data_IF_127165576329
#
_entry.id   IF_127165576329
#
_cell.length_a   1.000
_cell.length_b   1.000
_cell.length_c   1.000
_cell.angle_alpha   90.00
_cell.angle_beta   90.00
_cell.angle_gamma   90.00
#
_symmetry.space_group_name_H-M   'P 1'
#
loop_
_entity.id
_entity.type
_entity.pdbx_description
1 polymer ?
#
# COMPACT_ATOMS: atom_id res chain seq x y z
N UNK A 1 26.64 5.68 14.79
CA UNK A 1 25.72 5.12 15.54
C UNK A 1 24.19 5.00 15.41
N UNK A 2 23.54 5.66 14.29
CA UNK A 2 22.55 5.74 13.80
C UNK A 2 22.03 4.64 12.85
N UNK A 3 22.97 4.73 11.94
CA UNK A 3 23.31 3.96 10.43
C UNK A 3 23.24 2.07 11.26
N UNK A 4 23.78 1.96 12.42
CA UNK A 4 24.14 0.76 13.21
C UNK A 4 22.98 0.04 13.46
N UNK A 5 21.98 1.07 14.22
CA UNK A 5 20.52 0.97 14.72
C UNK A 5 19.75 0.56 13.61
N UNK A 6 19.67 1.53 12.87
CA UNK A 6 19.29 1.34 11.28
C UNK A 6 19.41 -0.15 10.58
N UNK A 7 20.47 -0.41 10.33
CA UNK A 7 21.12 -2.34 9.96
C UNK A 7 20.28 -3.12 10.33
N UNK A 8 20.39 -2.82 12.38
CA UNK A 8 19.39 -3.77 13.19
C UNK A 8 18.50 -4.06 12.93
N UNK A 9 17.71 -3.28 12.72
CA UNK A 9 16.03 -3.18 12.71
C UNK A 9 15.31 -3.67 11.19
N UNK A 10 16.11 -3.85 9.86
CA UNK A 10 15.99 -4.58 8.81
C UNK A 10 16.64 -5.52 9.10
N UNK A 11 17.93 -6.19 9.74
CA UNK A 11 17.63 -7.12 9.89
C UNK A 11 17.05 -8.67 10.90
N UNK A 12 16.09 -7.38 11.85
CA UNK A 12 15.47 -8.33 12.53
C UNK A 12 14.34 -8.58 11.73
N UNK A 13 13.66 -7.79 10.71
CA UNK A 13 12.62 -7.65 9.84
C UNK A 13 12.85 -9.02 8.33
N UNK A 14 14.24 -8.85 8.35
CA UNK A 14 14.39 -9.91 7.31
C UNK A 14 14.65 -11.76 8.19
N UNK A 15 15.00 -11.31 9.27
CA UNK A 15 14.72 -12.60 9.99
C UNK A 15 13.62 -13.17 10.46
N UNK A 16 12.62 -12.82 10.41
CA UNK A 16 10.97 -13.02 10.61
C UNK A 16 10.54 -13.87 9.44
N UNK A 17 11.02 -12.92 8.14
CA UNK A 17 10.63 -13.51 7.07
C UNK A 17 11.29 -14.27 6.58
N UNK A 18 12.45 -14.65 6.78
CA UNK A 18 13.23 -16.02 6.39
C UNK A 18 12.37 -17.56 7.69
N UNK A 19 12.62 -16.84 9.16
CA UNK A 19 11.97 -17.91 9.35
C UNK A 19 10.12 -17.95 9.10
N UNK A 20 9.38 -17.54 8.58
CA UNK A 20 8.09 -17.48 8.34
C UNK A 20 8.39 -18.30 6.87
N UNK A 21 9.03 -18.55 6.07
CA UNK A 21 9.66 -19.41 4.85
C UNK A 21 9.87 -20.84 5.33
N UNK A 22 10.94 -20.65 5.76
CA UNK A 22 11.19 -22.09 6.57
C UNK A 22 10.07 -22.59 7.43
N UNK A 23 9.44 -22.00 8.08
CA UNK A 23 7.99 -22.29 8.49
C UNK A 23 7.28 -23.24 7.81
N UNK A 24 6.34 -22.24 6.80
CA UNK A 24 5.78 -23.04 5.88
C UNK A 24 6.09 -23.75 4.95
N UNK A 25 7.56 -23.46 4.43
CA UNK A 25 7.98 -25.04 3.56
C UNK A 25 8.19 -26.37 4.24
N UNK A 26 8.30 -26.44 5.85
CA UNK A 26 8.41 -27.32 6.51
C UNK A 26 6.98 -27.82 6.59
N UNK A 27 6.01 -27.13 6.75
CA UNK A 27 4.72 -27.30 7.22
C UNK A 27 3.95 -27.71 5.51
N UNK A 28 4.33 -27.22 4.54
CA UNK A 28 3.95 -27.54 3.10
C UNK A 28 4.99 -27.37 1.83
N UNK A 29 5.25 -28.64 1.64
CA UNK A 29 6.69 -28.18 0.45
C UNK A 29 6.28 -27.80 -0.44
N UNK A 30 4.93 -27.24 -0.87
CA UNK A 30 4.28 -26.91 -2.16
C UNK A 30 5.05 -25.48 -2.10
N UNK A 31 5.13 -24.92 -0.95
CA UNK A 31 5.16 -23.37 -0.69
C UNK A 31 6.09 -22.64 -1.31
N UNK A 32 7.61 -23.70 -1.60
CA UNK A 32 8.88 -23.02 -2.06
C UNK A 32 8.41 -23.77 -3.73
N UNK A 33 7.50 -24.25 -4.69
CA UNK A 33 7.41 -24.18 -5.59
C UNK A 33 7.40 -23.06 -6.46
N UNK A 34 8.21 -23.20 -7.78
CA UNK A 34 8.15 -22.21 -9.04
C UNK A 34 6.99 -20.91 -8.85
N UNK A 35 5.34 -21.56 -8.82
CA UNK A 35 4.27 -21.43 -9.34
C UNK A 35 3.60 -20.65 -7.92
N UNK A 36 4.01 -21.57 -6.22
CA UNK A 36 3.70 -20.36 -5.51
C UNK A 36 4.34 -19.21 -5.31
N UNK A 37 6.10 -19.25 -5.49
CA UNK A 37 6.52 -17.89 -5.05
C UNK A 37 6.06 -16.90 -6.44
N UNK A 38 5.61 -17.14 -7.70
CA UNK A 38 5.21 -16.25 -8.46
C UNK A 38 3.43 -15.82 -7.83
N UNK A 39 2.92 -16.42 -7.07
CA UNK A 39 1.64 -15.99 -6.62
C UNK A 39 1.92 -14.97 -5.37
N UNK A 40 2.75 -15.59 -4.03
CA UNK A 40 3.84 -14.76 -3.15
C UNK A 40 3.80 -13.59 -4.07
N UNK A 41 4.68 -13.81 -5.14
CA UNK A 41 5.02 -12.26 -5.40
C UNK A 41 3.88 -11.22 -5.94
N UNK A 42 3.27 -11.84 -7.04
CA UNK A 42 1.99 -10.79 -7.21
C UNK A 42 1.00 -10.54 -6.66
N UNK A 43 0.97 -10.98 -4.99
CA UNK A 43 0.09 -10.81 -3.93
C UNK A 43 0.98 -9.50 -3.19
N UNK A 44 2.33 -9.58 -3.03
CA UNK A 44 3.52 -8.39 -2.39
C UNK A 44 3.06 -6.94 -3.69
N UNK A 45 3.12 -7.33 -5.00
CA UNK A 45 3.26 -6.08 -5.97
C UNK A 45 2.04 -5.54 -5.38
N UNK A 46 0.53 -6.01 -5.08
CA UNK A 46 -0.47 -5.23 -4.98
C UNK A 46 -0.82 -4.15 -3.39
N UNK A 47 -0.06 -5.17 -2.72
CA UNK A 47 0.21 -4.23 -1.32
C UNK A 47 1.19 -3.05 -0.97
N UNK A 48 2.45 -4.16 -1.68
CA UNK A 48 3.64 -3.46 -1.47
C UNK A 48 3.16 -1.80 -2.49
N UNK A 49 2.70 -1.76 -3.67
CA UNK A 49 2.73 -0.55 -4.54
C UNK A 49 2.02 0.84 -3.63
N UNK A 50 0.47 0.08 -2.57
CA UNK A 50 0.08 1.08 -1.72
C UNK A 50 0.68 1.22 -0.63
N UNK A 51 1.57 0.46 0.11
CA UNK A 51 2.33 0.51 1.07
C UNK A 51 3.30 1.24 0.19
N UNK A 52 3.89 2.01 -0.17
CA UNK A 52 4.75 2.87 -0.67
C UNK A 52 4.05 4.50 -0.58
N UNK A 53 2.75 4.79 -0.97
CA UNK A 53 2.10 5.93 -0.37
C UNK A 53 1.84 5.88 1.43
N UNK A 54 1.90 4.80 1.40
CA UNK A 54 1.09 4.68 3.58
C UNK A 54 2.83 5.05 3.91
N UNK A 55 3.81 4.51 3.72
CA UNK A 55 5.25 4.60 4.13
C UNK A 55 5.17 6.55 4.18
N UNK A 56 5.29 7.33 3.13
CA UNK A 56 5.62 8.30 2.84
C UNK A 56 4.42 9.19 3.98
N UNK A 57 3.53 9.10 3.90
CA UNK A 57 1.80 9.19 5.22
C UNK A 57 2.99 8.70 6.41
N UNK A 58 2.92 7.67 6.92
CA UNK A 58 3.29 7.43 8.37
C UNK A 58 4.40 7.92 8.99
N UNK A 59 5.53 8.11 7.84
CA UNK A 59 6.94 8.85 7.91
C UNK A 59 6.65 10.32 8.18
N UNK A 60 5.10 11.17 7.66
CA UNK A 60 5.06 12.02 7.58
C UNK A 60 4.63 12.35 9.02
N UNK A 61 3.75 11.37 9.60
CA UNK A 61 3.14 11.61 11.11
C UNK A 61 1.55 11.34 10.85
N UNK A 62 1.44 10.69 9.92
CA UNK A 62 -0.23 10.80 9.36
C UNK A 62 -0.64 9.07 8.31
N UNK A 63 -1.89 8.81 8.72
CA UNK A 63 -2.24 7.44 7.94
C UNK A 63 -3.17 7.81 6.89
N UNK A 64 -3.74 7.16 5.91
CA UNK A 64 -4.74 6.49 5.55
C UNK A 64 -5.94 5.73 5.10
N UNK A 65 -6.64 5.57 6.18
CA UNK A 65 -7.34 4.57 6.00
C UNK A 65 -8.46 4.55 4.81
N UNK A 66 -8.62 5.26 4.14
CA UNK A 66 -9.30 5.13 2.68
C UNK A 66 -8.09 4.26 1.43
N UNK A 67 -7.45 3.95 1.57
CA UNK A 67 -6.71 3.74 0.51
C UNK A 67 -7.07 2.36 0.01
N UNK A 68 -7.76 1.14 0.42
CA UNK A 68 -8.87 0.36 -0.24
C UNK A 68 -9.91 0.69 -0.72
N UNK A 69 -10.67 1.87 -0.33
CA UNK A 69 -12.23 2.71 -1.24
C UNK A 69 -11.45 3.02 -2.38
N UNK A 70 -9.83 3.53 -2.16
CA UNK A 70 -9.32 4.40 -3.56
C UNK A 70 -9.26 3.35 -4.36
N UNK A 71 -8.80 2.50 -4.09
CA UNK A 71 -8.43 0.76 -5.03
C UNK A 71 -9.52 0.53 -5.81
N UNK A 72 -10.75 0.53 -4.92
CA UNK A 72 -12.15 0.16 -4.86
C UNK A 72 -12.61 0.84 -6.15
N UNK A 73 -12.88 2.09 -6.14
CA UNK A 73 -13.55 3.18 -6.75
C UNK A 73 -12.88 3.70 -7.70
N UNK A 74 -11.29 4.08 -7.87
CA UNK A 74 -10.84 3.77 -9.17
C UNK A 74 -10.88 2.57 -10.06
N UNK A 75 -10.68 1.46 -9.54
CA UNK A 75 -10.92 0.47 -10.22
C UNK A 75 -12.38 0.45 -10.65
N UNK A 76 -13.42 0.29 -10.32
CA UNK A 76 -14.69 0.58 -10.22
C UNK A 76 -14.95 1.99 -11.64
N UNK A 77 -14.48 2.83 -11.70
CA UNK A 77 -13.98 4.03 -12.45
C UNK A 77 -13.74 3.78 -14.09
N UNK A 78 -12.80 2.98 -13.77
CA UNK A 78 -11.92 2.26 -15.09
C UNK A 78 -12.23 1.12 -15.65
N UNK A 79 -12.59 0.41 -15.08
CA UNK A 79 -13.34 -0.63 -15.29
C UNK A 79 -14.73 -0.54 -16.19
N UNK A 80 -15.67 0.55 -15.72
CA UNK A 80 -16.82 1.17 -15.81
C UNK A 80 -16.00 1.74 -17.46
N UNK A 81 -15.50 2.42 -17.39
CA UNK A 81 -14.95 2.92 -19.10
C UNK A 81 -14.53 2.03 -19.98
N UNK A 82 -14.22 1.32 -19.46
CA UNK A 82 -13.38 0.03 -20.42
C UNK A 82 -14.54 -0.66 -21.13
N UNK A 83 -15.40 -0.95 -19.79
CA UNK A 83 -16.51 -1.71 -20.48
C UNK A 83 -17.46 -0.48 -21.51
N UNK A 84 -17.54 0.72 -21.44
CA UNK A 84 -17.75 1.66 -22.08
C UNK A 84 -17.08 1.90 -23.77
N UNK A 85 -15.50 1.02 -23.49
CA UNK A 85 -15.00 1.21 -24.61
C UNK A 85 -14.20 2.66 -24.98
N UNK A 86 -14.12 3.05 -23.93
CA UNK A 86 -13.00 4.39 -23.63
C UNK A 86 -11.65 3.93 -24.12
N UNK A 87 -11.14 5.03 -24.55
CA UNK A 87 -9.67 4.44 -24.79
C UNK A 87 -8.82 4.27 -23.59
N UNK A 88 -7.98 3.03 -23.73
CA UNK A 88 -7.53 2.46 -22.25
C UNK A 88 -6.77 3.29 -21.68
N UNK A 89 -5.94 4.08 -22.65
CA UNK A 89 -4.42 4.89 -21.86
C UNK A 89 -5.64 6.30 -21.01
N UNK A 90 -6.74 6.82 -21.94
CA UNK A 90 -7.49 7.76 -21.03
C UNK A 90 -8.10 7.12 -19.77
N UNK A 91 -8.93 6.04 -19.83
CA UNK A 91 -9.80 5.55 -18.65
C UNK A 91 -8.16 5.53 -17.63
N UNK A 92 -7.05 4.69 -18.00
CA UNK A 92 -6.36 4.85 -17.14
C UNK A 92 -5.90 6.21 -16.22
N UNK A 93 -5.33 7.44 -16.92
CA UNK A 93 -5.01 8.62 -16.71
C UNK A 93 -6.36 9.22 -15.63
N UNK A 94 -7.85 8.96 -15.89
CA UNK A 94 -8.87 9.15 -15.46
C UNK A 94 -9.06 8.77 -13.65
N UNK A 95 -8.74 7.04 -13.91
CA UNK A 95 -8.60 6.82 -12.57
C UNK A 95 -7.55 7.31 -12.18
N UNK A 96 -6.37 7.33 -12.46
CA UNK A 96 -5.14 7.78 -11.41
C UNK A 96 -5.54 9.58 -11.18
N UNK A 97 -5.50 10.00 -11.85
CA UNK A 97 -6.05 11.65 -11.42
C UNK A 97 -7.49 11.51 -10.17
N UNK A 98 -8.69 10.66 -10.42
CA UNK A 98 -9.35 10.37 -9.26
C UNK A 98 -8.66 9.93 -7.95
N UNK A 99 -7.81 9.21 -8.43
CA UNK A 99 -7.12 8.66 -7.32
C UNK A 99 -5.99 9.52 -6.21
N UNK A 100 -5.68 11.01 -7.17
CA UNK A 100 -4.59 12.05 -6.83
C UNK A 100 -5.64 12.91 -6.26
N UNK A 101 -7.03 12.85 -6.65
CA UNK A 101 -7.84 14.24 -5.98
C UNK A 101 -8.65 13.39 -4.76
N UNK A 102 -8.89 12.26 -4.60
CA UNK A 102 -9.34 12.08 -3.55
C UNK A 102 -8.37 11.79 -2.75
N UNK A 103 -7.06 12.09 -2.79
CA UNK A 103 -5.54 12.08 -1.82
C UNK A 103 -5.94 13.17 -1.52
N UNK A 104 -5.87 14.27 -2.94
CA UNK A 104 -6.03 15.50 -2.09
C UNK A 104 -7.14 16.28 -1.46
N UNK A 105 -8.31 15.41 -1.59
CA UNK A 105 -9.36 15.65 -0.65
C UNK A 105 -9.01 15.45 0.95
N UNK A 106 -8.66 14.21 1.09
CA UNK A 106 -7.82 13.53 2.33
C UNK A 106 -6.83 14.69 2.81
N UNK A 107 -6.08 14.97 2.41
CA UNK A 107 -4.72 15.90 2.79
C UNK A 107 -5.44 17.33 3.03
N UNK A 108 -6.20 17.91 2.02
CA UNK A 108 -7.14 18.85 2.67
C UNK A 108 -7.56 18.99 3.96
N UNK A 109 -8.47 18.08 4.16
CA UNK A 109 -9.66 18.05 5.13
C UNK A 109 -8.67 17.60 6.55
N UNK A 110 -7.29 17.10 6.10
CA UNK A 110 -5.98 16.62 7.05
C UNK A 110 -6.44 18.23 7.88
N UNK A 111 -5.70 18.76 6.59
CA UNK A 111 -4.50 19.62 7.29
C UNK A 111 -5.51 21.41 7.31
N UNK A 112 -6.29 21.33 6.78
CA UNK A 112 -7.32 22.29 6.94
C UNK A 112 -7.76 22.88 8.23
N UNK A 113 -8.81 21.32 8.01
CA UNK A 113 -9.90 20.93 9.25
C UNK A 113 -9.40 20.78 10.50
N UNK A 114 -8.07 20.37 10.76
CA UNK A 114 -7.25 19.81 11.66
C UNK A 114 -7.84 18.49 12.13
N UNK A 115 -8.57 17.83 11.50
CA UNK A 115 -9.59 16.37 11.98
C UNK A 115 -8.01 15.86 12.29
N UNK A 116 -8.23 14.51 12.91
CA UNK A 116 -7.44 13.59 12.93
C UNK A 116 -7.25 13.03 11.94
N UNK A 117 -6.01 12.58 11.07
CA UNK A 117 -6.16 11.72 9.98
C UNK A 117 -6.98 10.48 10.14
N UNK A 118 -6.98 10.07 11.05
CA UNK A 118 -7.89 8.45 10.81
C UNK A 118 -9.29 8.65 10.75
N UNK A 119 -9.83 9.66 11.28
CA UNK A 119 -11.51 10.08 11.59
C UNK A 119 -11.72 10.29 10.17
N UNK A 120 -10.89 11.26 9.49
CA UNK A 120 -11.16 12.06 7.99
C UNK A 120 -10.95 10.90 7.23
N UNK A 121 -9.87 10.26 7.14
CA UNK A 121 -10.15 9.22 6.21
C UNK A 121 -10.94 7.61 6.54
N UNK A 122 -11.13 7.31 7.95
CA UNK A 122 -12.35 6.68 7.79
C UNK A 122 -13.80 7.15 6.98
N UNK A 123 -13.86 8.22 7.23
CA UNK A 123 -14.98 8.89 6.85
C UNK A 123 -15.54 8.91 5.57
N UNK A 124 -14.14 9.42 4.47
CA UNK A 124 -13.82 9.15 2.97
C UNK A 124 -13.60 8.27 2.61
N UNK A 125 -13.01 7.04 3.39
CA UNK A 125 -12.95 5.31 3.12
C UNK A 125 -14.91 4.82 3.15
N UNK A 126 -15.75 5.17 3.73
CA UNK A 126 -17.15 4.61 4.07
C UNK A 126 -17.51 5.39 2.04
N UNK A 127 -17.41 6.86 2.47
CA UNK A 127 -18.31 7.78 1.06
C UNK A 127 -17.46 7.22 0.28
N UNK A 128 -16.30 6.86 -0.08
CA UNK A 128 -15.47 6.77 -1.45
C UNK A 128 -16.17 4.89 -1.78
N UNK A 129 -16.14 4.22 -0.89
CA UNK A 129 -16.41 2.94 -0.68
C UNK A 129 -18.44 2.49 -1.78
N UNK A 130 -18.82 3.63 -1.02
CA UNK A 130 -20.25 3.85 -1.49
C UNK A 130 -20.35 4.38 -2.86
N UNK A 131 -19.20 5.36 -3.46
CA UNK A 131 -19.44 5.94 -4.47
C UNK A 131 -18.82 4.76 -5.67
N UNK A 132 -18.12 3.16 -5.27
CA UNK A 132 -17.90 2.19 -5.76
C UNK A 132 -18.76 1.40 -6.09
N UNK A 133 -19.28 1.66 -5.29
CA UNK A 133 -20.75 0.54 -5.12
C UNK A 133 -21.91 1.07 -6.85
N UNK A 134 -22.30 2.93 -6.11
CA UNK A 134 -23.26 3.61 -7.02
C UNK A 134 -22.46 3.61 -8.75
N UNK A 135 -21.36 3.69 -8.83
CA UNK A 135 -20.58 2.97 -10.50
C UNK A 135 -20.75 2.18 -11.08
N UNK A 136 -20.90 0.85 -10.11
CA UNK A 136 -20.83 -0.17 -10.70
C UNK A 136 -22.53 -1.05 -10.26
N UNK A 137 -23.19 -0.22 -9.56
CA UNK A 137 -24.62 -0.56 -9.36
C UNK A 137 -24.38 -2.05 -8.43
N UNK A 138 -23.61 -1.84 -7.59
CA UNK A 138 -23.72 -3.12 -6.52
C UNK A 138 -22.96 -4.53 -7.76
N UNK A 139 -22.46 -4.58 -8.84
CA UNK A 139 -22.24 -5.83 -9.59
C UNK A 139 -20.76 -5.60 -9.48
N UNK A 140 -19.91 -6.93 -9.63
CA UNK A 140 -18.71 -6.68 -10.78
C UNK A 140 -18.59 -6.40 -11.73
N UNK A 141 -17.62 -5.90 -12.52
CA UNK A 141 -17.13 -5.49 -13.62
C UNK A 141 -16.22 -6.61 -14.25
N UNK A 142 -16.42 -7.35 -15.14
CA UNK A 142 -16.11 -8.40 -16.17
C UNK A 142 -16.07 -8.07 -17.77
N UNK A 143 -15.03 -8.50 -18.34
CA UNK A 143 -15.85 -8.81 -19.72
C UNK A 143 -15.86 -7.86 -20.60
N UNK A 144 -14.35 -6.89 -20.67
CA UNK A 144 -13.69 -5.75 -21.49
C UNK A 144 -13.64 -6.00 -23.09
N UNK A 145 -13.95 -5.52 -23.85
CA UNK A 145 -13.67 -5.20 -25.49
C UNK A 145 -12.03 -5.59 -25.55
N UNK A 146 -12.37 -6.11 -26.76
CA UNK A 146 -10.89 -7.20 -27.28
C UNK A 146 -10.00 -5.53 -27.38
N UNK A 147 -10.35 -4.52 -28.07
CA UNK A 147 -9.68 -3.33 -28.06
C UNK A 147 -9.15 -2.94 -27.03
N UNK A 148 -9.57 -3.13 -25.92
CA UNK A 148 -9.13 -2.58 -24.28
C UNK A 148 -7.93 -3.79 -24.03
N UNK A 149 -8.57 -5.08 -24.06
CA UNK A 149 -7.61 -6.70 -23.33
C UNK A 149 -6.27 -6.14 -24.36
N UNK A 150 -6.38 -6.08 -25.80
CA UNK A 150 -5.22 -5.70 -26.38
C UNK A 150 -4.22 -4.75 -26.24
N UNK A 151 -4.69 -3.73 -25.09
CA UNK A 151 -3.79 -2.23 -24.90
C UNK A 151 -2.62 -3.01 -23.99
N UNK A 152 -1.86 -1.76 -24.16
CA UNK A 152 -0.56 -1.50 -22.90
C UNK A 152 -1.03 -1.43 -21.54
N UNK A 153 -2.21 -0.79 -21.40
CA UNK A 153 -2.58 -1.93 -20.15
C UNK A 153 -2.87 -2.65 -19.59
N UNK A 154 -3.43 -3.64 -20.10
CA UNK A 154 -3.98 -4.68 -19.62
C UNK A 154 -2.60 -5.39 -20.07
N UNK A 155 -1.80 -5.16 -20.69
CA UNK A 155 -0.34 -6.08 -20.68
C UNK A 155 0.74 -5.71 -19.49
N UNK A 156 0.36 -4.82 -18.56
CA UNK A 156 0.82 -4.74 -17.28
C UNK A 156 0.51 -5.85 -16.58
N UNK A 157 -0.74 -6.36 -17.09
CA UNK A 157 -0.99 -7.90 -16.37
C UNK A 157 -0.33 -8.95 -16.53
N UNK A 158 0.20 -8.52 -17.43
CA UNK A 158 1.06 -9.99 -18.49
C UNK A 158 2.30 -10.42 -17.93
N UNK A 159 3.20 -11.50 -18.61
CA UNK A 159 4.59 -11.81 -18.07
C UNK A 159 5.30 -11.26 -19.33
N UNK A 160 6.31 -11.04 -19.02
CA UNK A 160 7.86 -11.71 -20.12
C UNK A 160 8.57 -12.94 -19.66
N UNK A 161 8.46 -13.87 -20.48
CA UNK A 161 8.20 -15.38 -19.82
C UNK A 161 7.89 -15.74 -18.75
N UNK A 162 8.60 -16.43 -17.75
CA UNK A 162 7.77 -16.75 -16.26
C UNK A 162 7.69 -16.13 -15.16
N UNK A 163 8.19 -14.48 -15.49
CA UNK A 163 8.03 -13.39 -14.52
C UNK A 163 6.66 -12.48 -15.19
N UNK A 164 6.22 -12.15 -13.77
CA UNK A 164 4.55 -11.26 -14.14
C UNK A 164 5.80 -9.50 -14.43
N UNK A 165 5.03 -8.81 -15.76
CA UNK A 165 5.19 -7.44 -15.83
C UNK A 165 5.06 -6.47 -14.33
N UNK A 166 4.50 -6.53 -13.54
CA UNK A 166 3.79 -6.21 -12.59
C UNK A 166 4.74 -5.95 -11.10
N UNK A 167 5.70 -7.19 -11.20
CA UNK A 167 7.35 -7.06 -10.46
C UNK A 167 7.88 -5.80 -11.21
N UNK A 168 8.73 -5.87 -12.36
CA UNK A 168 8.92 -4.60 -12.83
C UNK A 168 8.55 -3.27 -12.23
N UNK A 169 7.02 -3.05 -12.37
CA UNK A 169 6.53 -2.02 -12.38
C UNK A 169 6.63 -1.67 -10.76
N UNK A 170 6.16 -2.38 -9.79
CA UNK A 170 6.80 -2.70 -8.61
C UNK A 170 8.48 -2.19 -8.04
N UNK A 171 9.24 -2.72 -8.86
CA UNK A 171 10.40 -2.61 -8.07
C UNK A 171 10.92 -1.17 -8.39
N UNK A 172 10.57 -0.47 -10.01
CA UNK A 172 10.24 0.93 -10.03
C UNK A 172 9.98 1.72 -9.35
N UNK A 173 9.15 1.34 -8.98
CA UNK A 173 8.04 2.04 -7.93
C UNK A 173 8.86 2.00 -6.38
N UNK A 174 9.22 0.87 -6.00
CA UNK A 174 10.19 1.15 -4.56
C UNK A 174 11.77 1.53 -5.02
N UNK A 175 11.90 1.85 -5.83
CA UNK A 175 13.60 2.60 -6.59
C UNK A 175 13.16 4.07 -6.14
N UNK A 176 12.41 4.49 -6.95
CA UNK A 176 12.09 5.51 -7.27
C UNK A 176 11.82 6.28 -6.03
N UNK A 177 10.36 5.61 -4.82
CA UNK A 177 10.40 5.87 -3.76
C UNK A 177 11.57 6.02 -2.81
N UNK A 178 12.10 5.18 -2.73
CA UNK A 178 13.40 4.88 -2.31
C UNK A 178 14.49 6.19 -2.08
N UNK A 179 15.07 6.49 -3.51
CA UNK A 179 15.44 7.39 -4.15
C UNK A 179 14.95 8.90 -3.56
N UNK A 180 13.83 9.17 -3.88
CA UNK A 180 12.99 10.20 -3.12
C UNK A 180 13.24 10.40 -1.90
N UNK A 181 12.62 9.41 -1.51
CA UNK A 181 13.04 9.69 0.31
C UNK A 181 14.37 9.59 0.86
N UNK A 182 14.97 8.89 0.81
CA UNK A 182 16.52 8.89 0.91
C UNK A 182 17.35 10.09 0.62
N UNK A 183 17.05 10.63 -0.67
CA UNK A 183 17.95 11.72 -1.29
C UNK A 183 17.29 13.09 -1.56
N UNK A 184 16.30 13.41 -1.69
CA UNK A 184 15.77 13.96 -1.80
C UNK A 184 15.49 15.34 -0.84
N UNK A 185 15.09 16.39 -1.07
CA UNK A 185 14.35 17.26 0.32
C UNK A 185 12.83 16.94 0.54
N UNK A 186 12.16 16.60 -0.45
CA UNK A 186 11.00 16.11 0.17
C UNK A 186 10.97 14.93 0.77
N UNK A 187 11.47 14.45 0.94
CA UNK A 187 11.84 13.30 1.81
C UNK A 187 12.20 13.50 3.16
N UNK A 188 13.36 14.55 2.80
CA UNK A 188 14.16 15.04 4.30
C UNK A 188 12.65 15.97 5.07
N UNK A 189 12.02 16.70 3.99
CA UNK A 189 11.28 17.35 4.88
C UNK A 189 9.68 16.57 4.93
N UNK A 190 9.72 15.30 5.02
CA UNK A 190 8.66 14.50 5.75
C UNK A 190 9.14 13.79 6.81
N UNK A 191 10.36 13.17 6.85
CA UNK A 191 10.94 13.15 8.26
C UNK A 191 10.92 13.94 9.27
N UNK A 192 11.11 15.41 8.73
CA UNK A 192 11.16 16.26 9.52
C UNK A 192 9.99 16.60 10.19
N UNK A 193 8.69 16.82 9.58
CA UNK A 193 7.46 17.03 9.58
C UNK A 193 6.77 16.01 10.16
N UNK A 194 7.34 14.18 10.51
CA UNK A 194 6.69 13.31 11.15
C UNK A 194 7.82 13.46 12.67
N UNK A 195 8.82 13.85 12.53
CA UNK A 195 10.03 13.87 13.87
C UNK A 195 9.46 14.61 14.80
N UNK A 196 9.24 16.09 14.26
CA UNK A 196 8.46 17.24 15.51
C UNK A 196 8.07 18.32 14.33
N UNK A 197 6.81 18.27 14.50
CA UNK A 197 6.04 19.32 13.14
C UNK A 197 6.25 20.94 13.56
N UNK A 198 6.60 21.16 15.13
CA UNK A 198 6.42 22.31 15.43
C UNK A 198 8.42 22.71 14.68
N UNK A 199 9.01 22.12 15.01
CA UNK A 199 10.85 22.40 14.43
C UNK A 199 10.47 22.32 13.40
N UNK A 200 10.01 21.75 12.67
CA UNK A 200 10.10 21.42 11.09
C UNK A 200 9.43 23.30 10.54
N UNK A 201 8.05 23.43 11.09
CA UNK A 201 7.66 24.90 11.03
C UNK A 201 8.69 25.91 10.93
N UNK A 202 9.65 26.33 12.30
CA UNK A 202 10.37 27.12 12.52
C UNK A 202 11.30 27.47 11.67
N UNK A 203 11.99 26.11 11.21
CA UNK A 203 12.89 26.06 10.07
C UNK A 203 12.53 26.59 8.70
N UNK A 204 11.42 26.37 8.46
CA UNK A 204 10.42 27.00 6.91
C UNK A 204 10.06 25.94 6.35
N UNK A 205 9.47 24.84 6.48
CA UNK A 205 8.87 23.68 6.53
C UNK A 205 7.37 23.80 6.72
N UNK A 206 6.67 23.85 5.05
CA UNK A 206 5.18 23.71 5.42
C UNK A 206 4.76 22.44 5.05
N UNK A 207 4.81 21.86 7.21
CA UNK A 207 3.76 20.67 7.09
C UNK A 207 2.80 20.30 6.39
N UNK A 208 2.05 21.39 6.25
CA UNK A 208 0.74 21.09 5.69
C UNK A 208 0.80 20.46 4.46
N UNK A 209 1.66 21.17 3.40
CA UNK A 209 1.95 20.96 1.62
C UNK A 209 2.94 19.84 2.09
N UNK A 210 3.61 19.24 2.98
CA UNK A 210 4.05 17.83 3.16
C UNK A 210 3.19 16.65 2.93
N UNK A 211 2.46 17.02 4.37
CA UNK A 211 0.99 16.16 4.30
C UNK A 211 0.25 15.55 3.17
N UNK A 212 -0.18 16.70 2.61
CA UNK A 212 -1.12 16.70 1.28
C UNK A 212 -0.48 15.97 0.53
N UNK A 213 0.63 16.28 0.03
CA UNK A 213 1.66 15.31 -0.97
C UNK A 213 1.63 14.12 -0.47
N UNK A 214 1.93 13.66 0.68
CA UNK A 214 1.82 12.55 1.02
C UNK A 214 0.61 11.62 0.37
N UNK A 215 -0.99 12.26 1.14
CA UNK A 215 -1.86 12.24 0.56
C UNK A 215 -2.38 11.69 -1.14
N UNK A 216 -2.10 12.62 -1.92
CA UNK A 216 -1.77 12.49 -3.23
C UNK A 216 -1.39 11.45 -3.41
N UNK A 217 0.12 11.25 -3.28
CA UNK A 217 0.60 9.96 -3.52
C UNK A 217 0.19 8.70 -3.19
N UNK A 218 -0.42 8.97 -1.64
CA UNK A 218 -0.77 7.53 -1.38
C UNK A 218 -2.34 7.59 -2.47
N UNK A 219 -2.92 8.30 -2.77
CA UNK A 219 -4.30 8.30 -3.63
C UNK A 219 -3.87 7.97 -5.06
N UNK A 220 -2.69 8.28 -5.54
CA UNK A 220 -2.17 7.85 -7.17
C UNK A 220 -1.43 6.61 -7.40
N UNK A 221 -0.82 5.97 -5.99
CA UNK A 221 -0.61 4.79 -5.70
C UNK A 221 -1.24 3.23 -5.69
N UNK A 222 -2.60 4.04 -5.16
CA UNK A 222 -3.54 3.36 -4.57
C UNK A 222 -4.43 2.88 -6.16
N UNK A 223 -4.82 4.25 -6.99
CA UNK A 223 -5.43 3.85 -8.13
C UNK A 223 -4.50 3.49 -9.15
N UNK A 224 -3.03 3.46 -9.08
CA UNK A 224 -2.25 2.15 -9.80
C UNK A 224 -2.10 0.89 -9.61
N UNK A 225 -2.33 0.50 -8.14
CA UNK A 225 -2.49 -0.77 -7.61
C UNK A 225 -3.49 -1.46 -8.14
N UNK A 226 -4.89 -0.47 -8.20
CA UNK A 226 -5.97 -1.08 -9.02
C UNK A 226 -5.80 -0.76 -10.96
N UNK A 227 -5.24 -0.57 -11.33
CA UNK A 227 -5.19 -0.68 -12.74
C UNK A 227 -4.27 -2.07 -12.58
N UNK A 228 -3.19 -2.18 -11.82
CA UNK A 228 -2.35 -3.63 -12.22
C UNK A 228 -3.49 -4.59 -11.89
N UNK A 229 -4.10 -4.51 -10.86
CA UNK A 229 -5.41 -5.92 -10.64
C UNK A 229 -6.31 -5.85 -11.75
N UNK A 230 -6.80 -4.68 -12.18
CA UNK A 230 -7.57 -4.97 -13.57
C UNK A 230 -6.89 -5.55 -14.43
N UNK A 231 -5.58 -5.46 -14.81
CA UNK A 231 -5.15 -6.01 -15.64
C UNK A 231 -4.56 -7.31 -15.43
N UNK A 232 -4.26 -7.94 -14.71
CA UNK A 232 -3.85 -9.28 -14.25
C UNK A 232 -4.73 -9.69 -14.16
N UNK A 233 -6.57 -9.27 -13.12
CA UNK A 233 -7.42 -10.29 -13.18
C UNK A 233 -8.91 -10.28 -14.26
N UNK A 234 -8.48 -9.38 -15.55
CA UNK A 234 -9.60 -9.05 -16.21
C UNK A 234 -11.24 -9.08 -15.55
N UNK A 235 -11.03 -8.24 -14.17
CA UNK A 235 -12.40 -8.15 -13.74
C UNK A 235 -12.21 -7.25 -11.91
N UNK A 236 -13.24 -6.50 -11.79
CA UNK A 236 -13.27 -6.30 -10.69
C UNK A 236 -14.43 -6.37 -10.38
N UNK A 237 -14.33 -6.90 -8.94
CA UNK A 237 -14.93 -7.52 -7.98
C UNK A 237 -15.53 -6.39 -7.22
N UNK A 238 -17.04 -5.99 -6.68
CA UNK A 238 -17.88 -5.34 -5.53
C UNK A 238 -17.08 -4.98 -4.31
N UNK A 239 -16.61 -5.81 -4.14
CA UNK A 239 -15.07 -6.06 -2.65
C UNK A 239 -14.21 -5.72 -2.88
N UNK A 240 -13.69 -5.37 -4.04
CA UNK A 240 -12.69 -4.93 -4.67
C UNK A 240 -11.96 -4.06 -3.73
N UNK A 241 -10.39 -4.10 -2.90
CA UNK A 241 -10.07 -3.15 -1.99
C UNK A 241 -10.41 -3.29 -0.43
N UNK A 242 -11.26 -4.01 -0.27
CA UNK A 242 -11.81 -4.37 1.23
C UNK A 242 -10.60 -4.65 1.64
N UNK A 243 -10.76 -4.59 3.54
CA UNK A 243 -9.47 -4.92 4.27
C UNK A 243 -8.03 -4.29 3.48
N UNK A 244 -8.05 -4.04 2.68
CA UNK A 244 -6.30 -3.72 1.97
C UNK A 244 -5.43 -2.57 2.87
N UNK A 245 -6.57 -1.45 3.32
CA UNK A 245 -5.93 -0.90 4.26
C UNK A 245 -5.58 -1.19 5.67
N UNK A 246 -5.61 -2.42 6.39
CA UNK A 246 -5.44 -3.14 7.08
C UNK A 246 -3.59 -3.55 6.63
N UNK A 247 -4.03 -4.33 5.58
CA UNK A 247 -3.12 -5.21 5.52
C UNK A 247 -1.77 -4.21 4.94
N UNK A 248 -2.01 -2.93 4.19
CA UNK A 248 -0.84 -2.21 3.47
C UNK A 248 -0.45 -1.43 5.39
N UNK A 249 -1.34 -0.97 6.20
CA UNK A 249 -0.70 -0.25 7.16
C UNK A 249 0.28 -1.51 7.97
N UNK A 250 -0.12 -3.08 8.36
CA UNK A 250 0.51 -3.57 8.93
C UNK A 250 1.78 -4.21 8.07
N UNK A 251 1.92 -4.15 6.62
CA UNK A 251 3.15 -3.90 5.89
C UNK A 251 3.99 -2.71 6.32
N UNK A 252 3.66 -1.39 6.23
CA UNK A 252 4.37 -0.61 6.68
C UNK A 252 5.41 -0.46 8.20
N UNK A 253 4.23 -0.82 9.14
CA UNK A 253 4.51 -1.03 10.32
C UNK A 253 5.71 -2.44 10.72
N UNK A 254 5.38 -3.39 10.25
CA UNK A 254 6.44 -4.51 10.34
C UNK A 254 7.66 -4.05 9.22
N UNK A 255 7.01 -3.59 8.57
CA UNK A 255 8.82 -2.74 7.67
C UNK A 255 9.73 -1.98 8.74
N UNK A 256 8.84 -1.91 9.73
CA UNK A 256 9.87 -0.84 10.59
C UNK A 256 9.26 0.63 10.53
N UNK A 257 8.26 1.45 9.91
CA UNK A 257 8.04 2.69 9.91
C UNK A 257 7.28 3.05 11.80
N UNK A 258 7.58 3.98 11.92
CA UNK A 258 6.97 4.34 13.18
C UNK A 258 5.47 5.19 13.43
N UNK A 259 4.49 4.44 13.52
CA UNK A 259 3.36 5.70 13.68
C UNK A 259 3.07 6.46 14.43
N UNK A 260 4.29 7.08 15.56
CA UNK A 260 4.83 8.03 15.53
C UNK A 260 5.32 8.85 14.71
N UNK A 261 5.62 8.62 13.57
CA UNK A 261 6.59 9.74 12.80
C UNK A 261 8.07 9.46 12.51
N UNK A 262 8.24 10.65 11.46
CA UNK A 262 9.86 10.68 11.37
C UNK A 262 10.35 9.27 11.32
N UNK A 263 9.98 8.22 10.93
CA UNK A 263 11.41 6.97 11.01
C UNK A 263 10.28 5.75 10.11
N UNK A 264 11.01 5.11 8.92
CA UNK A 264 10.25 4.40 8.34
C UNK A 264 11.73 4.33 6.98
N UNK A 265 11.58 3.02 6.08
CA UNK A 265 12.29 2.68 5.06
C UNK A 265 11.68 2.57 3.93
N UNK A 266 12.08 2.56 2.69
CA UNK A 266 10.78 1.52 1.70
C UNK A 266 11.63 0.34 1.11
N UNK A 267 13.13 0.11 1.99
CA UNK A 267 12.98 -1.40 1.68
C UNK A 267 12.46 -1.92 2.94
N UNK A 268 12.50 -1.94 4.06
CA UNK A 268 11.86 -1.82 5.07
C UNK A 268 9.97 -2.39 4.60
N UNK A 269 9.25 -1.42 4.22
CA UNK A 269 8.56 -1.35 4.13
C UNK A 269 8.23 -2.87 2.51
N UNK A 270 8.67 -2.81 1.67
CA UNK A 270 9.42 -3.88 0.87
C UNK A 270 9.05 -5.20 1.80
N UNK A 271 10.14 -5.44 2.21
CA UNK A 271 10.45 -6.26 3.19
C UNK A 271 9.08 -6.90 4.56
N UNK A 272 7.96 -5.81 4.80
CA UNK A 272 6.88 -5.62 5.50
C UNK A 272 5.82 -6.44 4.66
N UNK A 273 5.95 -6.01 3.59
CA UNK A 273 4.67 -6.56 2.02
C UNK A 273 4.96 -7.68 1.73
N UNK A 274 6.36 -8.18 1.95
CA UNK A 274 6.45 -9.69 1.41
C UNK A 274 6.07 -10.43 2.59
N UNK A 275 6.33 -9.63 4.22
CA UNK A 275 5.84 -10.82 4.68
C UNK A 275 4.32 -10.64 4.96
N UNK A 276 3.53 -10.06 4.69
CA UNK A 276 1.97 -10.36 5.00
C UNK A 276 1.70 -10.88 3.59
N UNK A 277 2.25 -10.72 2.67
CA UNK A 277 1.73 -11.12 1.38
C UNK A 277 2.22 -13.14 1.86
N UNK A 278 3.25 -13.28 2.49
CA UNK A 278 3.68 -14.70 2.90
C UNK A 278 2.63 -15.27 4.05
N UNK A 279 2.31 -14.20 4.53
CA UNK A 279 1.37 -15.05 5.61
C UNK A 279 -0.19 -15.27 5.45
N UNK A 280 -0.25 -14.85 4.02
CA UNK A 280 -1.84 -14.51 3.71
C UNK A 280 -1.48 -15.82 2.47
N UNK A 281 -0.77 -16.02 1.47
CA UNK A 281 -0.59 -17.06 1.16
C UNK A 281 -0.18 -18.84 1.51
N UNK A 282 0.48 -18.55 2.83
CA UNK A 282 0.64 -19.72 3.79
C UNK A 282 -0.74 -20.51 4.09
N UNK A 283 -1.47 -18.76 4.82
CA UNK A 283 -2.94 -19.25 5.16
C UNK A 283 -3.59 -20.26 4.43
N UNK A 284 -3.85 -19.91 2.85
CA UNK A 284 -4.35 -20.50 1.67
C UNK A 284 -3.57 -21.64 1.69
N UNK A 285 -2.39 -21.75 1.84
CA UNK A 285 -1.88 -23.51 1.62
C UNK A 285 -2.03 -24.24 2.73
N UNK A 286 -2.17 -24.04 3.86
CA UNK A 286 -2.57 -24.50 5.63
C UNK A 286 -4.27 -24.40 5.14
N UNK A 287 -5.23 -24.07 4.01
CA UNK A 287 -6.26 -24.34 4.14
C UNK A 287 -7.58 -23.86 5.27
N UNK A 288 -6.77 -21.96 5.56
CA UNK A 288 -7.24 -21.65 6.80
C UNK A 288 -8.74 -21.03 5.76
N UNK A 289 -9.84 -20.47 6.68
CA UNK A 289 -11.01 -20.41 5.57
C UNK A 289 -10.29 -18.99 6.06
N UNK A 290 -11.08 -18.69 4.77
CA UNK A 290 -11.07 -16.63 4.27
C UNK A 290 -11.73 -15.78 5.56
N UNK A 291 -12.45 -15.89 5.90
CA UNK A 291 -12.66 -14.98 6.94
C UNK A 291 -11.97 -15.03 8.36
N UNK A 292 -10.97 -16.27 8.58
CA UNK A 292 -10.03 -16.12 9.95
C UNK A 292 -8.41 -14.96 9.74
N UNK A 293 -8.50 -14.79 8.07
CA UNK A 293 -7.26 -14.14 7.49
C UNK A 293 -7.33 -12.68 7.69
N UNK A 294 -8.11 -11.88 7.80
CA UNK A 294 -8.41 -10.62 8.41
C UNK A 294 -8.46 -11.14 10.21
N UNK A 295 -8.63 -11.87 10.90
CA UNK A 295 -8.89 -11.92 12.38
C UNK A 295 -6.99 -11.68 12.67
N UNK A 296 -6.29 -12.79 11.92
CA UNK A 296 -4.87 -13.15 11.85
C UNK A 296 -4.43 -11.72 11.64
N UNK A 297 -4.67 -10.77 10.22
CA UNK A 297 -3.99 -9.81 10.20
C UNK A 297 -4.29 -8.97 11.09
N UNK A 298 -5.48 -8.67 11.72
CA UNK A 298 -5.57 -7.79 13.03
C UNK A 298 -4.76 -7.91 14.30
N UNK A 299 -4.03 -9.14 14.76
CA UNK A 299 -3.60 -9.63 15.42
C UNK A 299 -2.22 -9.25 15.32
N UNK A 300 -1.84 -9.83 14.53
CA UNK A 300 -0.55 -9.54 13.88
C UNK A 300 -0.06 -7.86 14.11
N UNK A 301 -1.01 -6.70 13.29
CA UNK A 301 -0.79 -5.45 13.79
C UNK A 301 -1.23 -5.35 14.96
N UNK A 302 -1.43 -5.84 15.63
CA UNK A 302 -2.00 -5.30 17.42
C UNK A 302 -0.38 -5.70 18.00
N UNK A 303 0.40 -6.90 17.41
CA UNK A 303 1.80 -7.31 18.20
C UNK A 303 2.75 -6.41 17.49
N UNK A 304 2.68 -5.70 16.26
CA UNK A 304 3.38 -4.88 15.91
C UNK A 304 3.86 -3.25 15.98
N UNK A 305 2.37 -2.79 16.21
CA UNK A 305 2.12 -1.52 17.42
C UNK A 305 2.88 -1.82 18.53
N UNK A 306 2.66 -3.03 19.33
CA UNK A 306 2.80 -2.94 20.60
C UNK A 306 4.73 -3.49 20.75
N UNK A 307 4.81 -3.93 19.79
CA UNK A 307 6.25 -3.43 19.60
C UNK A 307 6.65 -2.53 19.30
N UNK A 308 6.59 -1.50 18.34
CA UNK A 308 7.04 -0.57 18.34
C UNK A 308 6.76 0.57 19.02
N UNK A 309 5.90 0.78 20.10
CA UNK A 309 5.76 1.16 21.16
C UNK A 309 6.37 0.92 22.63
N UNK A 310 6.67 -0.44 22.80
CA UNK A 310 7.59 -0.95 23.82
C UNK A 310 9.39 -0.17 23.36
N UNK A 311 10.13 -0.37 22.28
CA UNK A 311 11.02 0.39 21.32
C UNK A 311 11.06 1.36 21.71
N UNK A 312 10.33 2.51 20.75
CA UNK A 312 10.37 3.93 21.80
C UNK A 312 10.10 4.46 22.97
N UNK A 313 9.62 3.07 24.11
CA UNK A 313 9.68 3.56 25.45
C UNK A 313 11.01 3.57 26.50
N UNK A 314 12.16 2.55 25.31
CA UNK A 314 13.28 2.32 25.83
C UNK A 314 14.57 3.56 25.35
N UNK A 315 14.00 4.26 24.01
CA UNK A 315 14.32 4.99 23.32
C UNK A 315 14.52 5.88 23.97
N UNK A 316 13.14 7.17 24.68
CA UNK A 316 13.23 8.16 25.41
C UNK A 316 13.52 7.91 27.03
N UNK A 317 14.10 7.22 27.28
CA UNK A 317 14.96 6.80 28.69
C UNK A 317 16.22 6.74 29.44
N UNK A 318 16.56 6.86 27.57
CA UNK A 318 18.24 6.37 27.73
C UNK A 318 18.82 7.62 27.21
#
# INVERSE_FOLDING_TARGET
>A
MKEKLKSFRELGVICVLIALIILLTLARPVFISPTNFINVVRQTVQIGIMAVGMTFLIISGEMDLSVGSIFGTTGMLAATLYKGNVNPTLAFLIAILAGCAIGLLNGVLVTKTKIPAFIATLGTMKIFRSVAYAISGGQSISVFPESVTNSWVFKMGGSLGPIPIQIFIMAVIFIVAGIVLAKTEAGYNMYATGGNPKAANLVGINTDRVKILGFIISGAVSALAAMISIAYLGSVPTTAGEGREMDVIAAVILGGASLSGGRGTMLGTFIGAMIISVVKNGMVLLSVPVFWQDGFIGVVLILAVLLDTFMHRKDSRG
#
